data_IF_849874725784
#
_entry.id   IF_849874725784
#
_cell.length_a   1.000
_cell.length_b   1.000
_cell.length_c   1.000
_cell.angle_alpha   90.00
_cell.angle_beta   90.00
_cell.angle_gamma   90.00
#
_symmetry.space_group_name_H-M   'P 1'
#
loop_
_entity.id
_entity.type
_entity.pdbx_description
1 polymer ?
#
# COMPACT_ATOMS: atom_id res chain seq x y z
N UNK A 1 4.93 8.87 17.96
CA UNK A 1 4.07 7.64 17.24
C UNK A 1 4.84 7.86 15.84
N UNK A 2 4.76 6.86 15.30
CA UNK A 2 5.12 6.05 14.14
C UNK A 2 3.84 6.01 12.95
N UNK A 3 3.68 6.93 11.93
CA UNK A 3 2.45 7.53 11.16
C UNK A 3 0.95 7.82 12.24
N UNK A 4 1.40 8.15 13.54
CA UNK A 4 0.49 8.79 14.40
C UNK A 4 -0.52 7.67 15.19
N UNK A 5 -0.12 6.70 15.17
CA UNK A 5 -0.50 5.45 15.84
C UNK A 5 0.26 4.52 16.67
N UNK A 6 -0.30 4.31 17.89
CA UNK A 6 0.66 3.51 19.09
C UNK A 6 0.10 2.17 18.58
N UNK A 7 -0.81 1.70 17.91
CA UNK A 7 -0.82 0.22 18.10
C UNK A 7 -0.59 -0.10 16.35
N UNK A 8 -0.30 0.51 15.53
CA UNK A 8 0.62 0.03 14.04
C UNK A 8 2.37 -0.15 15.01
N UNK A 9 2.98 -0.03 15.49
CA UNK A 9 4.17 -0.12 16.16
C UNK A 9 4.23 -1.65 16.90
N UNK A 10 2.92 -1.60 17.33
CA UNK A 10 2.67 -3.18 18.42
C UNK A 10 2.51 -4.20 17.00
N UNK A 11 1.73 -4.20 16.25
CA UNK A 11 1.56 -5.27 15.34
C UNK A 11 2.70 -5.34 14.20
N UNK A 12 3.47 -4.10 14.13
CA UNK A 12 4.75 -4.57 13.51
C UNK A 12 5.36 -5.29 14.31
N UNK A 13 5.70 -5.20 15.12
CA UNK A 13 6.63 -6.18 16.87
C UNK A 13 6.00 -7.02 16.32
N UNK A 14 5.20 -7.63 16.87
CA UNK A 14 4.40 -8.55 16.83
C UNK A 14 4.79 -9.50 15.23
N UNK A 15 4.59 -9.03 14.49
CA UNK A 15 4.66 -9.48 13.03
C UNK A 15 6.41 -10.51 13.18
N UNK A 16 7.31 -9.46 13.43
CA UNK A 16 8.27 -10.01 13.96
C UNK A 16 9.33 -10.17 12.68
N UNK A 17 10.07 -11.29 12.54
CA UNK A 17 10.77 -11.49 11.09
C UNK A 17 9.98 -11.30 9.89
N UNK A 18 8.92 -11.69 9.98
CA UNK A 18 8.13 -11.12 8.95
C UNK A 18 7.81 -10.25 8.06
N UNK A 19 7.56 -9.08 8.98
CA UNK A 19 7.92 -7.60 8.61
C UNK A 19 9.03 -7.19 7.97
N UNK A 20 10.30 -7.72 8.34
CA UNK A 20 11.43 -7.32 8.10
C UNK A 20 12.01 -7.87 6.93
N UNK A 21 11.13 -9.34 6.86
CA UNK A 21 11.51 -9.95 5.35
C UNK A 21 10.69 -9.89 3.89
N UNK A 22 9.74 -9.24 4.51
CA UNK A 22 8.47 -8.29 3.58
C UNK A 22 9.51 -6.96 3.15
N UNK A 23 9.72 -5.81 4.13
CA UNK A 23 9.92 -4.65 3.81
C UNK A 23 11.62 -4.52 3.30
N UNK A 24 12.34 -5.75 3.81
CA UNK A 24 13.31 -5.93 3.17
C UNK A 24 13.86 -6.94 2.16
N UNK A 25 12.89 -7.42 0.99
CA UNK A 25 12.85 -8.00 0.64
C UNK A 25 14.08 -8.31 -0.41
N UNK A 26 14.49 -9.22 -1.45
CA UNK A 26 15.30 -9.62 -1.97
C UNK A 26 14.74 -8.25 -3.32
N UNK A 27 13.44 -8.40 -4.04
CA UNK A 27 13.34 -7.20 -4.87
C UNK A 27 13.02 -5.94 -4.38
N UNK A 28 13.09 -5.61 -3.10
CA UNK A 28 13.27 -4.29 -2.47
C UNK A 28 14.58 -4.07 -2.07
N UNK A 29 15.63 -4.27 -2.09
CA UNK A 29 17.06 -4.02 -1.93
C UNK A 29 17.33 -4.20 -3.56
N UNK A 30 17.15 -4.92 -4.59
CA UNK A 30 17.27 -4.98 -6.01
C UNK A 30 16.65 -3.49 -6.65
N UNK A 31 15.66 -2.97 -5.98
CA UNK A 31 15.36 -1.50 -6.30
C UNK A 31 15.93 -0.55 -6.04
N UNK A 32 16.53 -0.93 -4.48
CA UNK A 32 17.43 0.24 -3.75
C UNK A 32 18.70 0.67 -4.85
N UNK A 33 19.34 -0.86 -4.96
CA UNK A 33 20.44 -0.78 -5.45
C UNK A 33 20.15 -0.50 -7.21
N UNK A 34 19.34 -0.26 -8.10
CA UNK A 34 18.90 -0.20 -9.27
C UNK A 34 19.03 -1.63 -10.07
N UNK A 35 19.73 -2.72 -9.44
CA UNK A 35 19.98 -4.35 -10.22
C UNK A 35 18.85 -4.77 -10.67
N UNK A 36 17.54 -4.51 -10.01
CA UNK A 36 16.37 -5.38 -10.21
C UNK A 36 16.20 -5.60 -11.87
N UNK A 37 16.23 -6.64 -12.82
CA UNK A 37 15.77 -7.14 -14.21
C UNK A 37 14.77 -6.02 -14.24
N UNK A 38 14.84 -5.23 -14.94
CA UNK A 38 13.37 -4.68 -15.91
C UNK A 38 12.22 -5.35 -15.90
N UNK A 39 12.02 -6.61 -16.51
CA UNK A 39 11.28 -7.53 -16.51
C UNK A 39 10.49 -7.69 -15.36
N UNK A 40 11.29 -8.38 -14.53
CA UNK A 40 10.70 -8.40 -13.09
C UNK A 40 9.71 -7.53 -12.69
N UNK A 41 10.22 -6.17 -12.66
CA UNK A 41 9.99 -4.21 -12.63
C UNK A 41 8.14 -4.32 -12.99
N UNK A 42 8.45 -4.38 -14.48
CA UNK A 42 7.32 -4.78 -15.46
C UNK A 42 6.23 -6.19 -15.12
N UNK A 43 6.42 -7.02 -14.98
CA UNK A 43 5.97 -8.18 -14.25
C UNK A 43 4.98 -7.58 -13.00
N UNK A 44 5.57 -7.00 -12.01
CA UNK A 44 5.35 -6.82 -10.71
C UNK A 44 4.01 -5.46 -11.06
N UNK A 45 4.44 -4.72 -11.96
CA UNK A 45 3.54 -3.32 -12.34
C UNK A 45 2.24 -4.00 -12.69
N UNK A 46 2.25 -4.99 -13.67
CA UNK A 46 1.24 -5.59 -14.43
C UNK A 46 0.13 -6.25 -13.66
N UNK A 47 0.79 -6.93 -12.03
CA UNK A 47 -0.02 -7.43 -11.13
C UNK A 47 -0.63 -6.47 -10.13
N UNK A 48 0.07 -5.54 -10.20
CA UNK A 48 0.01 -3.94 -8.93
C UNK A 48 -1.22 -3.39 -9.64
N UNK A 49 -1.01 -3.45 -10.74
CA UNK A 49 -2.45 -2.92 -11.14
C UNK A 49 -3.63 -3.02 -11.29
N UNK A 50 -3.79 -4.48 -11.49
CA UNK A 50 -5.06 -5.65 -10.49
C UNK A 50 -5.44 -5.42 -8.98
N UNK A 51 -4.07 -5.37 -8.34
CA UNK A 51 -3.86 -5.43 -6.65
C UNK A 51 -4.77 -4.27 -6.54
N UNK A 52 -4.35 -3.12 -6.81
CA UNK A 52 -5.10 -1.75 -6.89
C UNK A 52 -6.36 -1.69 -7.23
N UNK A 53 -6.67 -2.18 -8.04
CA UNK A 53 -8.14 -2.34 -8.48
C UNK A 53 -9.30 -3.23 -7.20
N UNK A 54 -8.67 -4.06 -6.81
CA UNK A 54 -9.02 -4.92 -5.32
C UNK A 54 -8.79 -3.99 -4.28
N UNK A 55 -7.67 -3.55 -4.02
CA UNK A 55 -7.62 -2.79 -3.06
C UNK A 55 -8.61 -1.23 -2.92
N UNK A 56 -8.72 -0.56 -3.97
CA UNK A 56 -9.46 0.23 -4.25
C UNK A 56 -10.86 -0.03 -4.09
N UNK A 57 -11.77 -1.00 -3.82
CA UNK A 57 -13.16 -1.80 -3.61
C UNK A 57 -12.70 -1.91 -2.05
N UNK A 58 -11.59 -2.63 -1.40
CA UNK A 58 -11.45 -2.73 -0.31
C UNK A 58 -11.67 -1.26 0.40
N UNK A 59 -11.11 0.02 0.02
CA UNK A 59 -11.45 1.13 0.88
C UNK A 59 -12.52 1.28 0.74
N UNK A 60 -12.99 0.97 -0.68
CA UNK A 60 -14.73 1.38 -0.60
C UNK A 60 -15.64 0.83 0.77
N UNK A 61 -15.26 -0.32 0.49
CA UNK A 61 -15.85 -1.27 2.16
C UNK A 61 -15.60 -0.43 3.27
N UNK A 62 -14.33 -0.13 3.45
CA UNK A 62 -13.93 0.49 4.43
C UNK A 62 -14.99 1.75 4.91
N UNK A 63 -14.82 2.67 3.54
CA UNK A 63 -15.99 4.02 3.48
C UNK A 63 -17.09 3.70 4.21
N UNK A 64 -17.84 2.20 3.66
CA UNK A 64 -19.07 1.51 4.14
C UNK A 64 -18.83 1.25 5.20
N UNK A 65 -18.16 0.60 6.03
CA UNK A 65 -18.14 0.19 7.52
C UNK A 65 -17.72 1.17 8.52
N UNK A 66 -17.18 2.70 8.25
CA UNK A 66 -17.16 3.43 8.79
C UNK A 66 -18.44 4.02 9.45
N UNK A 67 -18.45 4.41 10.56
CA UNK A 67 -19.38 4.68 11.69
C UNK A 67 -19.75 6.43 11.99
N UNK A 68 -18.36 7.09 11.07
CA UNK A 68 -18.11 8.59 11.42
C UNK A 68 -17.90 8.84 10.03
N UNK A 69 -17.53 10.54 9.80
CA UNK A 69 -18.12 10.89 8.29
C UNK A 69 -16.25 11.26 8.14
N UNK A 70 -15.41 11.59 9.45
CA UNK A 70 -14.26 12.06 9.49
C UNK A 70 -13.24 10.36 8.84
N UNK A 71 -13.57 9.36 9.37
CA UNK A 71 -13.20 7.90 8.85
C UNK A 71 -13.56 7.88 7.33
N UNK A 72 -14.73 8.12 6.97
CA UNK A 72 -15.15 8.00 5.42
C UNK A 72 -14.55 9.13 4.69
N UNK A 73 -14.20 9.81 5.10
CA UNK A 73 -13.37 10.65 4.19
C UNK A 73 -11.43 10.57 4.43
N UNK A 74 -11.23 9.82 5.28
CA UNK A 74 -10.01 9.16 4.89
C UNK A 74 -9.87 8.00 3.56
N UNK A 75 -11.06 7.27 4.37
CA UNK A 75 -11.07 5.73 3.25
C UNK A 75 -11.57 6.47 1.75
N UNK A 76 -12.43 7.63 1.78
CA UNK A 76 -12.63 8.35 0.12
C UNK A 76 -11.27 8.41 -0.19
N UNK A 77 -10.28 9.17 0.21
CA UNK A 77 -8.95 9.83 -0.07
C UNK A 77 -7.95 8.68 -0.94
N UNK A 78 -8.57 7.57 -0.04
CA UNK A 78 -7.49 5.93 -0.23
C UNK A 78 -7.67 6.18 -1.62
N UNK A 79 -9.25 6.25 -1.78
CA UNK A 79 -10.00 5.67 -3.18
C UNK A 79 -9.01 6.33 -4.43
N UNK A 80 -9.22 7.47 -4.23
CA UNK A 80 -8.72 8.24 -5.05
C UNK A 80 -7.23 8.40 -5.05
N UNK A 81 -6.34 8.44 -4.27
CA UNK A 81 -5.08 7.84 -4.50
C UNK A 81 -4.99 6.84 -5.35
N UNK A 82 -4.93 5.44 -4.77
CA UNK A 82 -5.15 4.56 -5.98
C UNK A 82 -5.43 4.74 -7.43
N UNK A 83 -6.69 4.83 -7.54
CA UNK A 83 -7.41 4.78 -9.08
C UNK A 83 -7.16 5.80 -9.63
N UNK A 84 -7.08 7.43 -8.81
CA UNK A 84 -6.75 8.43 -9.85
C UNK A 84 -5.06 8.85 -9.69
N UNK A 85 -4.20 8.31 -8.60
CA UNK A 85 -2.90 8.90 -8.90
C UNK A 85 -2.00 7.61 -8.82
N UNK A 86 -2.28 6.60 -8.12
CA UNK A 86 -1.22 5.45 -8.48
C UNK A 86 -1.08 4.95 -9.53
N UNK A 87 -2.41 4.38 -9.87
CA UNK A 87 -2.23 3.54 -11.00
C UNK A 87 -1.88 4.34 -12.51
N UNK A 88 -2.75 5.59 -12.48
CA UNK A 88 -1.95 6.76 -13.73
C UNK A 88 -0.35 5.89 -13.38
N UNK A 89 0.63 6.29 -12.68
CA UNK A 89 2.15 5.96 -12.14
C UNK A 89 2.20 4.52 -13.21
N UNK A 90 1.81 3.26 -13.11
CA UNK A 90 1.94 1.81 -13.44
C UNK A 90 1.37 1.84 -14.75
N UNK A 91 0.35 2.59 -15.37
CA UNK A 91 -0.25 2.89 -16.94
C UNK A 91 1.23 3.47 -17.47
N UNK A 92 1.62 4.95 -17.46
CA UNK A 92 2.22 5.47 -17.79
C UNK A 92 3.89 4.68 -17.80
N UNK A 93 4.04 4.38 -16.66
CA UNK A 93 5.22 3.36 -17.17
C UNK A 93 5.40 2.37 -17.88
N UNK A 94 4.04 1.55 -18.05
CA UNK A 94 3.96 0.50 -18.61
C UNK A 94 3.78 1.02 -20.29
N UNK A 95 3.36 1.85 -20.74
CA UNK A 95 2.87 2.73 -21.72
C UNK A 95 4.29 2.96 -22.57
N UNK A 96 5.51 3.68 -22.07
CA UNK A 96 6.91 3.82 -22.17
C UNK A 96 7.35 2.36 -22.78
N UNK A 97 6.81 1.09 -22.86
CA UNK A 97 7.14 0.09 -22.68
C UNK A 97 6.44 -0.61 -23.89
N UNK A 98 5.66 0.28 -24.25
CA UNK A 98 4.54 -0.63 -25.50
C UNK A 98 3.53 -1.12 -25.15
N UNK A 99 3.03 -1.31 -23.42
CA UNK A 99 2.10 -1.65 -23.45
C UNK A 99 0.85 -1.10 -22.88
N UNK A 100 -0.19 -1.50 -23.64
CA UNK A 100 -1.71 -0.53 -23.49
C UNK A 100 -2.30 -0.80 -22.07
N UNK A 101 -3.09 0.25 -21.83
CA UNK A 101 -4.01 -0.52 -20.77
C UNK A 101 -4.89 -1.33 -20.75
N UNK A 102 -4.85 -2.16 -21.64
CA UNK A 102 -6.28 -2.94 -22.06
C UNK A 102 -5.19 -4.04 -22.06
N UNK A 103 -3.80 -4.54 -21.95
CA UNK A 103 -2.89 -5.53 -22.06
C UNK A 103 -3.06 -5.21 -20.51
N UNK A 104 -2.94 -4.19 -19.21
CA UNK A 104 -3.01 -4.23 -17.69
C UNK A 104 -4.34 -5.38 -17.35
N UNK A 105 -5.37 -4.55 -18.29
CA UNK A 105 -6.56 -5.17 -17.39
C UNK A 105 -7.04 -6.50 -18.33
N UNK A 106 -6.08 -7.09 -18.84
CA UNK A 106 -6.59 -8.11 -19.15
C UNK A 106 -5.36 -9.25 -18.62
N UNK A 107 -4.52 -8.94 -17.98
CA UNK A 107 -3.26 -9.27 -17.24
C UNK A 107 -4.11 -10.51 -16.88
N UNK A 108 -3.30 -11.95 -16.73
CA UNK A 108 -4.26 -12.97 -16.04
C UNK A 108 -3.69 -12.56 -13.94
N UNK A 109 -4.45 -12.23 -13.11
CA UNK A 109 -3.94 -12.73 -11.88
C UNK A 109 -3.46 -13.68 -11.17
N UNK A 110 -2.08 -13.53 -10.56
CA UNK A 110 -1.01 -14.69 -10.31
C UNK A 110 -1.71 -15.34 -8.87
N UNK A 111 -1.51 -16.08 -8.38
CA UNK A 111 -2.27 -16.92 -7.30
C UNK A 111 -1.84 -15.68 -5.25
N UNK A 112 -0.99 -15.25 -5.67
CA UNK A 112 -0.39 -14.78 -4.94
C UNK A 112 -0.98 -13.41 -4.67
N UNK A 113 -0.95 -12.84 -5.79
CA UNK A 113 -1.81 -11.47 -5.89
C UNK A 113 -3.16 -11.84 -5.47
N UNK A 114 -3.89 -12.29 -6.06
CA UNK A 114 -5.19 -13.27 -5.40
C UNK A 114 -5.45 -14.08 -4.24
N UNK A 115 -4.56 -14.55 -3.80
CA UNK A 115 -4.33 -14.97 -1.84
C UNK A 115 -4.60 -13.79 -1.61
N UNK A 116 -3.46 -12.71 -1.43
CA UNK A 116 -3.48 -11.18 -1.09
C UNK A 116 -4.74 -10.60 -0.72
N UNK A 117 -5.67 -10.46 -1.82
CA UNK A 117 -6.90 -9.20 -2.64
C UNK A 117 -7.86 -9.58 -2.50
N UNK A 118 -8.19 -11.37 -2.20
CA UNK A 118 -9.25 -12.17 -1.35
C UNK A 118 -8.92 -12.05 0.18
N UNK A 119 -8.08 -12.27 0.69
CA UNK A 119 -7.72 -12.32 2.14
C UNK A 119 -8.18 -10.91 2.86
N UNK A 120 -7.82 -9.68 2.33
CA UNK A 120 -8.35 -7.99 2.86
C UNK A 120 -10.04 -7.99 2.67
N UNK A 121 -10.06 -8.43 1.45
CA UNK A 121 -11.70 -8.34 1.15
C UNK A 121 -12.79 -8.89 2.10
N UNK A 122 -11.63 -10.37 2.16
CA UNK A 122 -12.93 -11.47 2.93
C UNK A 122 -13.05 -11.29 4.47
N UNK A 123 -11.46 -11.10 5.01
CA UNK A 123 -11.25 -10.28 6.33
C UNK A 123 -12.38 -9.36 6.73
N UNK A 124 -12.88 -8.06 5.77
CA UNK A 124 -13.44 -7.16 5.93
C UNK A 124 -14.97 -7.16 5.71
N UNK A 125 -15.30 -8.18 4.95
CA UNK A 125 -16.44 -8.98 4.61
C UNK A 125 -17.07 -9.66 5.95
N UNK A 126 -16.39 -10.30 6.79
CA UNK A 126 -16.87 -10.99 8.12
C UNK A 126 -16.54 -10.18 8.90
N UNK A 127 -15.56 -9.07 9.11
CA UNK A 127 -15.26 -8.28 10.63
C UNK A 127 -15.64 -7.35 10.40
N UNK A 128 -15.61 -6.30 11.61
CA UNK A 128 -15.52 -4.95 11.27
C UNK A 128 -14.86 -4.21 10.77
N UNK A 129 -14.72 -2.71 11.09
CA UNK A 129 -13.50 -1.69 10.52
C UNK A 129 -12.09 -1.94 10.94
N UNK A 130 -12.06 -2.36 12.19
CA UNK A 130 -11.06 -2.70 12.78
C UNK A 130 -10.24 -3.67 11.91
N UNK A 131 -10.94 -5.42 11.85
CA UNK A 131 -10.59 -6.17 11.53
C UNK A 131 -9.89 -6.01 9.76
N UNK A 132 -10.76 -4.92 8.72
CA UNK A 132 -10.34 -4.41 7.83
C UNK A 132 -9.02 -3.64 7.53
N UNK A 133 -8.99 -2.72 8.42
CA UNK A 133 -8.30 -1.76 8.20
C UNK A 133 -6.73 -2.47 9.13
N UNK A 134 -6.28 -3.40 9.78
CA UNK A 134 -5.72 -4.16 10.22
C UNK A 134 -5.26 -5.04 8.95
N UNK A 135 -5.89 -5.73 7.94
CA UNK A 135 -5.55 -6.36 6.34
C UNK A 135 -5.14 -5.18 5.58
N UNK A 136 -5.44 -4.14 6.35
CA UNK A 136 -5.01 -3.30 5.02
C UNK A 136 -3.93 -2.53 5.14
N UNK A 137 -3.02 -2.55 6.42
CA UNK A 137 -2.21 -1.22 6.84
C UNK A 137 -0.82 -2.05 6.52
N UNK A 138 -0.64 -3.63 6.31
CA UNK A 138 0.76 -3.87 5.62
C UNK A 138 0.74 -3.04 4.00
N UNK A 139 -0.25 -3.29 3.60
CA UNK A 139 0.60 -2.58 2.08
C UNK A 139 0.69 -0.97 2.26
N UNK A 140 -0.37 -0.14 3.08
CA UNK A 140 -0.17 1.20 2.96
C UNK A 140 1.54 1.68 3.66
N UNK A 141 1.29 1.08 5.18
CA UNK A 141 2.29 1.38 5.78
C UNK A 141 3.66 0.55 5.53
N UNK A 142 3.74 -0.71 5.07
CA UNK A 142 4.51 -1.12 4.44
C UNK A 142 5.52 -0.06 2.89
N UNK A 143 4.81 -0.20 2.28
CA UNK A 143 5.35 0.91 1.62
C UNK A 143 5.48 1.93 2.08
N UNK A 144 4.97 3.20 2.64
CA UNK A 144 5.81 3.50 3.41
C UNK A 144 6.61 3.56 4.10
N UNK A 145 7.21 2.60 4.86
CA UNK A 145 8.00 2.41 5.41
C UNK A 145 9.76 2.23 4.22
N UNK A 146 9.28 1.37 3.30
CA UNK A 146 10.37 0.95 2.34
C UNK A 146 10.49 2.24 1.59
N UNK A 147 9.89 2.76 0.84
CA UNK A 147 9.67 4.34 0.34
C UNK A 147 10.79 5.00 0.88
N UNK A 148 10.55 5.84 2.33
CA UNK A 148 11.08 6.31 3.26
C UNK A 148 12.24 6.12 3.37
N UNK A 149 12.30 4.73 3.50
CA UNK A 149 13.64 3.87 3.55
C UNK A 149 15.22 3.76 2.67
N UNK A 150 14.02 3.58 1.51
CA UNK A 150 14.60 3.52 0.45
C UNK A 150 15.37 4.93 -0.23
N UNK A 151 14.56 5.79 -0.15
CA UNK A 151 14.81 7.73 -0.56
C UNK A 151 15.66 7.90 0.84
N UNK A 152 15.94 7.55 1.83
CA UNK A 152 16.94 8.12 2.83
C UNK A 152 18.29 7.16 2.46
N UNK A 153 18.70 6.17 2.18
CA UNK A 153 19.39 5.23 1.70
C UNK A 153 20.35 5.50 0.61
N UNK A 154 19.35 6.26 -0.38
CA UNK A 154 19.86 6.26 -1.42
C UNK A 154 20.31 7.72 -1.52
N UNK A 155 20.32 8.58 -0.70
CA UNK A 155 20.22 10.17 -0.45
C UNK A 155 19.44 10.84 -1.61
N UNK A 156 18.33 10.58 -1.70
CA UNK A 156 17.14 10.71 -3.16
C UNK A 156 18.05 10.29 -4.34
N UNK A 157 17.20 8.87 -4.94
CA UNK A 157 17.81 8.17 -6.52
C UNK A 157 18.47 9.00 -7.43
N UNK A 158 19.72 8.74 -7.67
CA UNK A 158 20.29 9.96 -8.99
C UNK A 158 18.99 9.97 -10.13
N UNK A 159 19.28 11.09 -11.07
CA UNK A 159 18.55 11.09 -11.96
C UNK A 159 18.30 10.22 -13.17
N UNK A 160 20.01 9.28 -13.20
CA UNK A 160 19.68 8.00 -14.37
C UNK A 160 19.13 6.81 -13.56
N UNK A 161 19.16 6.54 -11.99
CA UNK A 161 18.71 5.40 -11.12
C UNK A 161 17.06 4.82 -12.13
N UNK A 162 16.70 3.75 -12.21
CA UNK A 162 16.12 2.91 -13.28
C UNK A 162 14.74 2.93 -12.36
N UNK A 163 14.69 3.34 -11.22
CA UNK A 163 13.45 2.75 -9.94
C UNK A 163 12.86 4.71 -9.08
N UNK A 164 13.90 5.59 -9.75
CA UNK A 164 13.69 6.25 -9.54
C UNK A 164 12.18 6.84 -9.10
N UNK A 165 11.62 6.99 -9.78
CA UNK A 165 9.86 7.38 -9.41
C UNK A 165 8.89 6.76 -9.06
N UNK A 166 9.77 5.26 -8.84
CA UNK A 166 8.95 4.38 -8.32
C UNK A 166 9.54 4.85 -6.18
N UNK A 167 10.79 5.19 -5.88
CA UNK A 167 10.89 5.24 -4.98
C UNK A 167 10.54 7.04 -4.09
N UNK A 168 10.92 7.35 -5.56
CA UNK A 168 10.68 8.97 -4.90
C UNK A 168 8.73 8.97 -4.66
N UNK A 169 8.18 8.54 -5.02
CA UNK A 169 6.51 8.28 -5.18
C UNK A 169 6.26 7.48 -3.58
N UNK A 170 6.68 7.26 -3.29
CA UNK A 170 6.45 6.13 -1.26
C UNK A 170 7.40 6.90 -0.69
N UNK A 171 8.55 7.63 -0.99
CA UNK A 171 9.46 8.30 -0.38
C UNK A 171 8.50 10.12 0.09
N UNK A 172 7.66 10.38 -0.83
CA UNK A 172 7.02 11.45 -1.17
C UNK A 172 6.43 12.09 0.41
N UNK A 173 6.87 12.97 0.73
CA UNK A 173 5.66 13.88 1.89
C UNK A 173 4.30 14.15 1.42
N UNK A 174 3.60 13.64 0.43
CA UNK A 174 2.50 13.30 0.22
C UNK A 174 2.35 11.82 0.72
N UNK A 175 2.89 10.36 0.12
CA UNK A 175 2.50 9.63 0.90
C UNK A 175 2.72 8.72 2.20
N UNK A 176 4.05 9.87 2.54
CA UNK A 176 4.00 9.86 4.15
C UNK A 176 2.72 10.63 4.93
N UNK A 177 2.36 11.60 4.42
CA UNK A 177 0.98 12.16 4.97
C UNK A 177 -0.37 11.44 4.87
N UNK A 178 -0.49 10.59 3.80
CA UNK A 178 -1.00 9.19 3.88
C UNK A 178 -1.24 8.26 4.49
N UNK A 179 0.22 8.06 4.89
CA UNK A 179 0.24 6.75 5.97
C UNK A 179 0.11 7.40 7.33
N UNK A 180 0.50 8.75 7.77
CA UNK A 180 -0.18 9.07 8.81
C UNK A 180 -1.50 9.31 8.56
N UNK A 181 -2.25 9.62 7.97
CA UNK A 181 -3.80 9.65 8.07
C UNK A 181 -4.14 8.33 8.42
N UNK A 182 -3.95 6.95 7.63
CA UNK A 182 -4.27 5.88 7.87
C UNK A 182 -4.17 5.47 9.48
N UNK A 183 -2.45 5.97 9.68
CA UNK A 183 -2.49 5.70 10.95
C UNK A 183 -3.34 5.97 11.79
N UNK A 184 -3.53 7.07 12.15
CA UNK A 184 -4.46 8.33 12.46
C UNK A 184 -5.55 7.39 12.99
N UNK A 185 -6.54 7.46 11.15
CA UNK A 185 -7.47 6.02 11.26
C UNK A 185 -7.61 4.80 12.03
N UNK A 186 -6.66 4.34 12.26
CA UNK A 186 -6.90 2.79 12.85
C UNK A 186 -6.52 3.17 14.76
N UNK A 187 -5.67 4.25 14.92
CA UNK A 187 -5.70 4.79 16.39
C UNK A 187 -7.15 4.88 16.87
N UNK A 188 -7.92 5.82 16.31
CA UNK A 188 -9.19 6.45 16.27
C UNK A 188 -10.11 4.97 16.51
N UNK A 189 -10.50 4.32 15.05
CA UNK A 189 -11.04 3.09 15.30
C UNK A 189 -10.67 1.68 17.00
N UNK A 190 -9.54 1.91 16.86
CA UNK A 190 -8.99 1.27 18.21
C UNK A 190 -9.24 1.16 19.10
N UNK A 191 -9.68 2.65 20.04
CA UNK A 191 -9.79 3.60 21.38
C UNK A 191 -11.56 3.14 20.87
N UNK A 192 -12.03 3.73 19.99
CA UNK A 192 -13.48 3.13 19.94
C UNK A 192 -14.12 1.86 20.64
N UNK A 193 -13.52 0.89 20.04
CA UNK A 193 -14.33 -0.42 20.42
C UNK A 193 -13.62 -0.89 21.79
N UNK A 194 -12.34 -0.22 21.99
CA UNK A 194 -11.77 -0.42 23.90
C UNK A 194 -13.06 0.42 24.73
N UNK A 195 -13.44 1.31 24.09
CA UNK A 195 -14.79 2.03 24.98
C UNK A 195 -15.83 0.76 25.29
N UNK A 196 -16.56 0.94 24.22
CA UNK A 196 -17.96 -0.33 24.01
C UNK A 196 -17.50 -1.44 24.86
N UNK A 197 -16.48 -2.08 24.99
CA UNK A 197 -16.39 -3.66 25.91
C UNK A 197 -16.07 -3.00 27.18
N UNK A 198 -16.06 -1.87 28.00
CA UNK A 198 -16.51 -1.41 29.06
C UNK A 198 -17.44 -0.93 29.57
#
# INVERSE_FOLDING_TARGET
MKYGSTVFPLLRTQAGQIWDAYVRHEFVEKLRDGTLPRAAFLHYLRQDYLFLIHFARAWALAVFKSGRLDEMRVAAAMIDAHINEEMRLHIRTCAAEGMEEATLAATTEEPENLAYTRFVIDTGMKGDLLDLLVALLPCVLGYGEIGSRLGAETDGPPPEHPYREWIESYASPAYQAVCTDVGRLLENVSLVQYEMIL
#
